data_IF_997372977870
#
_entry.id   IF_997372977870
#
_cell.length_a   1.000
_cell.length_b   1.000
_cell.length_c   1.000
_cell.angle_alpha   90.00
_cell.angle_beta   90.00
_cell.angle_gamma   90.00
#
_symmetry.space_group_name_H-M   'P 1'
#
loop_
_entity.id
_entity.type
_entity.pdbx_description
1 polymer ?
#
# COMPACT_ATOMS: atom_id res chain seq x y z
N UNK A 1 -7.27 5.72 -3.72
CA UNK A 1 -7.44 4.64 -2.47
C UNK A 1 -8.39 4.34 -2.72
N UNK A 2 -8.50 2.98 -2.46
CA UNK A 2 -9.65 1.83 -2.97
C UNK A 2 -10.57 1.60 -1.98
N UNK A 3 -11.79 0.75 -2.11
CA UNK A 3 -13.01 0.48 -1.13
C UNK A 3 -12.82 -1.45 -1.26
N UNK A 4 -12.62 -2.16 -0.45
CA UNK A 4 -12.54 -3.29 -0.35
C UNK A 4 -13.57 -3.73 0.52
N UNK A 5 -14.96 -4.62 0.32
CA UNK A 5 -15.41 -5.30 1.11
C UNK A 5 -14.75 -6.45 1.38
N UNK A 6 -15.21 -5.99 3.03
CA UNK A 6 -14.39 -7.87 3.90
C UNK A 6 -16.02 -8.54 4.03
N UNK A 7 -15.68 -9.62 3.44
CA UNK A 7 -16.53 -10.67 3.90
C UNK A 7 -16.36 -11.44 4.94
N UNK A 8 -17.31 -12.20 5.71
CA UNK A 8 -16.95 -12.57 7.31
C UNK A 8 -16.33 -14.02 6.67
N UNK A 9 -15.30 -14.73 7.13
CA UNK A 9 -14.74 -15.45 7.43
C UNK A 9 -15.26 -17.11 8.04
N UNK A 10 -15.38 -18.37 7.80
CA UNK A 10 -15.77 -19.26 8.74
C UNK A 10 -14.97 -19.17 9.93
N UNK A 11 -13.35 -19.07 9.67
CA UNK A 11 -12.73 -19.20 10.64
C UNK A 11 -12.96 -17.94 11.86
N UNK A 12 -13.45 -16.49 11.09
CA UNK A 12 -13.61 -15.61 11.73
C UNK A 12 -15.02 -15.53 12.59
N UNK A 13 -16.05 -16.31 11.91
CA UNK A 13 -16.94 -15.95 12.60
C UNK A 13 -17.04 -17.63 13.62
N UNK A 14 -16.19 -18.56 13.32
CA UNK A 14 -16.51 -19.45 14.72
C UNK A 14 -15.64 -18.94 15.66
N UNK A 15 -14.96 -17.76 15.87
CA UNK A 15 -14.36 -17.41 17.16
C UNK A 15 -14.59 -16.07 17.44
N UNK A 16 -16.06 -15.67 16.97
CA UNK A 16 -16.57 -14.74 17.26
C UNK A 16 -17.66 -14.93 18.12
N UNK A 17 -17.51 -13.88 19.33
CA UNK A 17 -18.76 -14.43 20.89
C UNK A 17 -19.94 -14.50 20.60
N UNK A 18 -20.50 -13.36 18.80
CA UNK A 18 -21.81 -13.74 18.70
C UNK A 18 -21.84 -14.25 17.07
N UNK A 19 -22.46 -15.61 17.06
CA UNK A 19 -22.15 -16.43 16.26
C UNK A 19 -23.55 -15.87 14.81
N UNK A 20 -24.50 -15.46 15.44
CA UNK A 20 -25.43 -14.85 14.45
C UNK A 20 -25.05 -13.25 13.66
N UNK A 21 -24.56 -12.85 14.00
CA UNK A 21 -23.48 -11.89 13.33
C UNK A 21 -23.10 -11.13 12.11
N UNK A 22 -23.77 -11.86 10.87
CA UNK A 22 -22.81 -11.65 10.13
C UNK A 22 -22.48 -10.10 9.38
N UNK A 23 -21.25 -9.60 9.32
CA UNK A 23 -21.19 -8.39 8.99
C UNK A 23 -20.51 -8.30 7.75
N UNK A 24 -20.95 -7.17 6.46
CA UNK A 24 -20.61 -7.43 5.28
C UNK A 24 -20.09 -5.76 5.98
N UNK A 25 -18.66 -5.53 5.75
CA UNK A 25 -17.79 -4.03 5.83
C UNK A 25 -17.28 -4.03 5.02
N UNK A 26 -17.12 -2.35 4.74
CA UNK A 26 -16.75 -1.79 3.55
C UNK A 26 -15.14 -1.72 4.57
N UNK A 27 -13.79 -1.68 3.83
CA UNK A 27 -12.71 -0.45 4.13
C UNK A 27 -11.72 -0.33 3.30
N UNK A 28 -11.69 0.99 3.57
CA UNK A 28 -11.13 1.78 2.88
C UNK A 28 -8.99 1.57 2.80
N UNK A 29 -8.94 1.49 1.71
CA UNK A 29 -7.24 1.44 1.72
C UNK A 29 -6.71 2.30 0.87
N UNK A 30 -5.66 2.42 1.50
CA UNK A 30 -4.51 3.57 0.64
C UNK A 30 -3.31 2.43 -0.12
N UNK A 31 -3.28 2.52 -1.40
CA UNK A 31 -2.11 1.75 -1.95
C UNK A 31 -0.79 2.31 -1.85
N UNK A 32 -0.01 1.95 -0.62
CA UNK A 32 1.30 2.76 -0.87
C UNK A 32 2.31 1.71 -1.50
N UNK A 33 2.42 2.20 -2.51
CA UNK A 33 3.71 1.38 -3.62
C UNK A 33 5.14 2.05 -3.72
N UNK A 34 5.83 1.14 -3.28
CA UNK A 34 6.92 1.39 -3.06
C UNK A 34 7.92 1.06 -4.61
N UNK A 35 8.09 1.81 -5.49
CA UNK A 35 8.69 1.12 -6.94
C UNK A 35 10.36 1.54 -6.69
N UNK A 36 10.48 0.33 -7.13
CA UNK A 36 12.36 0.30 -6.64
C UNK A 36 13.17 0.14 -8.10
N UNK A 37 11.55 0.55 -9.18
CA UNK A 37 12.39 0.67 -10.74
C UNK A 37 12.51 2.40 -11.16
N UNK A 38 12.08 3.06 -10.34
CA UNK A 38 12.55 4.53 -10.30
C UNK A 38 11.23 5.31 -9.64
N UNK A 39 11.41 6.86 -9.95
CA UNK A 39 11.17 8.01 -9.07
C UNK A 39 9.32 8.25 -9.80
N UNK A 40 8.56 7.93 -8.63
CA UNK A 40 7.30 8.28 -9.18
C UNK A 40 6.81 9.95 -9.17
N UNK A 41 6.56 10.20 -10.68
CA UNK A 41 6.37 11.48 -10.22
C UNK A 41 4.75 11.97 -9.93
N UNK A 42 4.32 12.93 -9.67
CA UNK A 42 2.91 13.77 -9.15
C UNK A 42 1.94 13.69 -10.58
N UNK A 43 2.47 13.31 -11.39
CA UNK A 43 1.86 13.05 -12.89
C UNK A 43 1.71 11.76 -13.32
N UNK A 44 2.11 10.51 -12.32
CA UNK A 44 2.12 9.46 -12.53
C UNK A 44 3.07 8.92 -13.18
N UNK A 45 3.83 9.32 -14.00
CA UNK A 45 4.94 8.77 -14.85
C UNK A 45 5.89 8.05 -13.98
N UNK A 46 6.14 6.92 -13.91
CA UNK A 46 7.45 6.44 -13.61
C UNK A 46 8.76 7.09 -14.38
N UNK A 47 9.95 7.27 -13.74
CA UNK A 47 11.08 7.89 -14.31
C UNK A 47 11.82 7.24 -13.73
N UNK A 48 12.58 6.25 -14.77
CA UNK A 48 13.87 5.21 -14.53
C UNK A 48 14.55 5.35 -13.96
N UNK A 49 15.34 4.91 -12.94
CA UNK A 49 16.90 5.44 -12.30
C UNK A 49 17.66 5.43 -13.34
N UNK A 50 18.56 6.69 -13.47
CA UNK A 50 19.22 6.44 -14.80
C UNK A 50 20.98 6.37 -13.50
N UNK A 51 22.04 5.66 -14.06
CA UNK A 51 23.21 5.49 -13.79
C UNK A 51 24.09 6.48 -14.32
N UNK A 52 25.09 6.60 -13.75
CA UNK A 52 24.87 6.91 -12.40
C UNK A 52 23.75 7.77 -11.41
N UNK A 53 23.50 7.20 -10.64
CA UNK A 53 22.49 7.53 -9.64
C UNK A 53 22.56 9.02 -9.30
N UNK A 54 22.50 10.15 -9.86
CA UNK A 54 22.88 11.49 -9.21
C UNK A 54 22.48 11.28 -7.82
N UNK A 55 23.44 11.16 -6.46
CA UNK A 55 23.36 11.17 -5.35
C UNK A 55 22.32 12.81 -5.01
N UNK A 56 21.46 12.92 -4.39
CA UNK A 56 21.10 14.39 -3.47
C UNK A 56 22.35 14.25 -2.37
N UNK A 57 23.84 14.88 -3.08
CA UNK A 57 24.69 14.87 -2.06
C UNK A 57 25.06 14.85 -0.17
N UNK A 58 24.79 13.42 -0.08
CA UNK A 58 25.01 13.38 1.28
C UNK A 58 26.20 13.03 1.72
N UNK A 59 27.23 13.07 1.00
CA UNK A 59 28.43 12.86 1.15
C UNK A 59 29.18 13.91 0.40
N UNK A 60 28.77 15.37 1.04
CA UNK A 60 29.93 16.34 0.86
C UNK A 60 31.19 16.36 2.40
N UNK A 61 32.17 15.62 1.96
CA UNK A 61 33.20 16.19 3.09
C UNK A 61 33.76 17.15 2.50
N UNK A 62 34.93 17.96 4.04
CA UNK A 62 34.88 19.30 3.47
C UNK A 62 35.90 19.58 2.84
#
# INVERSE_FOLDING_TARGET
VYTQEVWPTLRGILRQKDKNKYYVTTRKKVLKRKYDKGILLPSGIVKPLTFPLSEPSLFQSP
#
